data_IF_203273885265
#
_entry.id   IF_203273885265
#
_cell.length_a   1.000
_cell.length_b   1.000
_cell.length_c   1.000
_cell.angle_alpha   90.00
_cell.angle_beta   90.00
_cell.angle_gamma   90.00
#
_symmetry.space_group_name_H-M   'P 1'
#
loop_
_entity.id
_entity.type
_entity.pdbx_description
1 polymer ?
#
# COMPACT_ATOMS: atom_id res chain seq x y z
N UNK A 1 16.11 30.65 -21.59
CA UNK A 1 16.28 29.27 -21.77
C UNK A 1 17.55 28.68 -21.28
N UNK A 2 17.25 27.51 -21.05
CA UNK A 2 17.92 26.49 -20.22
C UNK A 2 18.29 26.70 -18.86
N UNK A 3 17.91 25.50 -18.09
CA UNK A 3 18.53 24.85 -16.43
C UNK A 3 16.88 24.83 -15.52
N UNK A 4 16.35 23.65 -16.17
CA UNK A 4 15.51 22.91 -14.85
C UNK A 4 15.46 21.51 -14.89
N UNK A 5 15.74 21.11 -15.47
CA UNK A 5 15.92 19.51 -15.92
C UNK A 5 16.51 18.96 -14.84
N UNK A 6 17.16 19.13 -13.41
CA UNK A 6 18.50 18.64 -12.69
C UNK A 6 17.57 17.64 -11.80
N UNK A 7 15.97 17.92 -11.10
CA UNK A 7 15.75 17.51 -9.87
C UNK A 7 15.80 15.54 -10.24
N UNK A 8 15.30 15.81 -11.15
CA UNK A 8 14.64 14.01 -11.85
C UNK A 8 16.02 13.16 -11.71
N UNK A 9 17.03 13.55 -12.61
CA UNK A 9 18.20 13.00 -12.83
C UNK A 9 18.89 12.57 -11.46
N UNK A 10 18.88 13.61 -10.77
CA UNK A 10 19.51 13.39 -9.31
C UNK A 10 18.68 12.35 -8.75
N UNK A 11 17.54 12.11 -8.47
CA UNK A 11 16.69 11.19 -7.48
C UNK A 11 17.24 9.78 -8.73
N UNK A 12 16.64 9.62 -10.08
CA UNK A 12 17.37 8.67 -10.50
C UNK A 12 18.40 8.04 -10.54
N UNK A 13 19.13 8.90 -10.87
CA UNK A 13 20.87 7.96 -10.34
C UNK A 13 20.81 7.83 -9.30
N UNK A 14 20.76 8.21 -8.17
CA UNK A 14 20.00 7.89 -6.34
C UNK A 14 19.78 6.62 -6.42
N UNK A 15 18.81 6.53 -7.02
CA UNK A 15 17.64 4.86 -6.90
C UNK A 15 18.81 3.87 -7.79
N UNK A 16 18.87 4.08 -9.03
CA UNK A 16 19.72 3.14 -9.34
C UNK A 16 21.07 2.93 -8.75
N UNK A 17 21.94 3.74 -8.30
CA UNK A 17 22.78 3.47 -7.31
C UNK A 17 22.79 2.90 -6.17
N UNK A 18 21.83 3.06 -5.58
CA UNK A 18 21.57 2.40 -4.25
C UNK A 18 20.41 0.87 -5.09
N UNK A 19 19.77 1.04 -6.10
CA UNK A 19 19.74 -0.87 -6.15
C UNK A 19 21.28 -1.42 -7.33
N UNK A 20 21.89 -0.63 -7.46
CA UNK A 20 23.51 -1.47 -7.73
C UNK A 20 24.11 -2.01 -6.55
N UNK A 21 24.33 -1.11 -4.89
CA UNK A 21 24.27 -1.16 -3.65
C UNK A 21 23.76 -2.35 -3.68
N UNK A 22 22.28 -2.53 -3.17
CA UNK A 22 21.91 -3.39 -2.69
C UNK A 22 21.92 -4.74 -3.09
N UNK A 23 21.81 -5.26 -4.73
CA UNK A 23 22.00 -6.38 -5.54
C UNK A 23 23.42 -6.68 -5.13
N UNK A 24 24.41 -5.68 -5.21
CA UNK A 24 25.47 -6.24 -5.06
C UNK A 24 26.23 -6.83 -3.37
N UNK A 25 25.19 -6.48 -2.10
CA UNK A 25 25.24 -6.70 -0.65
C UNK A 25 24.61 -8.18 -0.83
N UNK A 26 23.66 -8.54 -1.45
CA UNK A 26 22.91 -9.29 -1.11
C UNK A 26 23.02 -10.66 -2.25
N UNK A 27 23.45 -10.09 -3.35
CA UNK A 27 24.65 -11.24 -4.07
C UNK A 27 25.85 -11.60 -4.18
N UNK A 28 26.41 -10.68 -3.30
CA UNK A 28 27.70 -11.02 -2.29
C UNK A 28 27.51 -11.85 -1.30
N UNK A 29 26.26 -11.63 -0.46
CA UNK A 29 25.70 -12.88 1.02
C UNK A 29 25.23 -14.27 0.05
N UNK A 30 24.73 -14.34 -1.27
CA UNK A 30 24.26 -15.18 -1.95
C UNK A 30 25.68 -16.40 -2.52
N UNK A 31 26.59 -15.64 -2.77
CA UNK A 31 27.93 -16.02 -3.09
C UNK A 31 28.60 -16.03 -1.58
N UNK A 32 28.47 -16.21 -0.59
CA UNK A 32 29.28 -16.38 0.16
C UNK A 32 28.32 -17.56 1.12
N UNK A 33 27.32 -17.61 1.02
CA UNK A 33 26.22 -18.67 1.61
C UNK A 33 26.42 -19.83 0.74
N UNK A 34 26.70 -19.90 -0.81
CA UNK A 34 26.97 -20.80 -1.61
C UNK A 34 28.15 -21.52 -1.42
N UNK A 35 29.44 -20.71 -1.14
CA UNK A 35 30.45 -21.08 -0.69
C UNK A 35 30.75 -21.98 0.68
N UNK A 36 29.85 -21.68 1.70
CA UNK A 36 30.00 -22.24 3.04
C UNK A 36 29.63 -23.49 3.25
N UNK A 37 28.25 -23.23 1.92
CA UNK A 37 27.27 -25.15 1.60
C UNK A 37 27.90 -25.92 0.77
N UNK A 38 29.25 -25.19 0.05
CA UNK A 38 29.95 -26.43 -0.71
C UNK A 38 30.94 -26.90 0.69
N UNK A 39 31.64 -26.09 1.58
CA UNK A 39 32.59 -26.25 2.92
C UNK A 39 32.52 -27.34 4.02
N UNK A 40 30.73 -26.96 4.23
CA UNK A 40 30.11 -28.63 5.27
C UNK A 40 30.22 -29.60 4.72
N UNK A 41 30.02 -30.31 3.21
CA UNK A 41 29.61 -31.61 2.55
C UNK A 41 30.74 -31.73 2.21
N UNK A 42 32.19 -31.56 3.16
CA UNK A 42 33.46 -33.11 3.11
C UNK A 42 33.69 -32.88 5.20
N UNK A 43 32.67 -34.12 5.22
CA UNK A 43 33.52 -34.62 6.31
C UNK A 43 33.28 -34.73 7.43
N UNK A 44 31.87 -35.77 8.19
CA UNK A 44 32.02 -36.51 9.14
C UNK A 44 30.43 -37.15 9.57
N UNK A 45 30.19 -38.37 9.44
CA UNK A 45 29.35 -38.97 9.77
C UNK A 45 29.33 -39.10 11.26
N UNK A 46 27.96 -38.49 11.35
CA UNK A 46 27.42 -38.50 13.11
C UNK A 46 25.83 -39.06 12.83
N UNK A 47 25.38 -39.48 13.60
CA UNK A 47 23.97 -40.77 13.05
C UNK A 47 22.53 -39.72 14.17
N UNK A 48 21.30 -39.62 13.60
CA UNK A 48 20.37 -39.16 13.86
C UNK A 48 20.16 -38.02 13.98
N UNK A 49 20.84 -37.30 15.06
CA UNK A 49 20.32 -35.88 15.12
C UNK A 49 20.90 -35.04 14.43
N UNK A 50 21.42 -35.64 13.30
CA UNK A 50 22.14 -34.72 11.87
C UNK A 50 20.33 -34.45 11.13
N UNK A 51 19.89 -35.39 11.11
CA UNK A 51 18.77 -35.53 10.08
C UNK A 51 17.81 -34.21 10.87
N UNK A 52 17.64 -33.99 12.05
CA UNK A 52 16.91 -32.61 12.43
C UNK A 52 17.62 -31.55 12.37
N UNK A 53 18.93 -31.49 12.30
CA UNK A 53 19.95 -30.67 12.01
C UNK A 53 20.00 -30.21 10.75
N UNK A 54 19.79 -31.10 9.81
CA UNK A 54 19.74 -30.73 8.19
C UNK A 54 17.93 -30.41 7.35
N UNK A 55 17.14 -30.46 8.34
CA UNK A 55 16.00 -29.93 8.33
C UNK A 55 15.83 -29.00 8.80
N UNK A 56 16.38 -28.15 9.99
CA UNK A 56 16.25 -26.90 10.37
C UNK A 56 17.49 -26.28 9.72
N UNK A 57 18.64 -26.74 9.32
CA UNK A 57 19.50 -25.95 8.98
C UNK A 57 19.28 -25.25 7.30
N UNK A 58 18.06 -26.70 6.25
CA UNK A 58 17.20 -26.16 5.31
C UNK A 58 16.33 -25.69 5.01
N UNK A 59 15.65 -25.50 6.39
CA UNK A 59 14.70 -24.25 6.54
C UNK A 59 15.25 -23.29 6.59
N UNK A 60 15.94 -22.90 7.91
CA UNK A 60 16.86 -21.42 7.72
C UNK A 60 17.66 -21.00 6.20
N UNK A 61 18.08 -21.65 5.37
CA UNK A 61 18.50 -21.30 4.38
C UNK A 61 17.38 -21.05 3.32
N UNK A 62 16.05 -21.61 3.04
CA UNK A 62 15.14 -21.38 2.64
C UNK A 62 14.98 -19.98 3.01
N UNK A 63 14.36 -19.77 4.13
CA UNK A 63 13.86 -18.54 4.86
C UNK A 63 14.86 -17.16 4.35
N UNK A 64 16.30 -17.86 4.46
CA UNK A 64 17.06 -16.75 4.37
C UNK A 64 17.02 -16.23 3.22
N UNK A 65 16.98 -17.38 1.68
CA UNK A 65 16.63 -16.64 0.20
C UNK A 65 15.26 -16.55 0.09
N UNK A 66 14.23 -16.62 0.78
CA UNK A 66 12.91 -15.54 0.54
C UNK A 66 12.95 -14.29 1.32
N UNK A 67 13.40 -14.16 2.25
CA UNK A 67 13.84 -12.86 2.70
C UNK A 67 14.61 -11.57 1.80
N UNK A 68 15.98 -12.84 1.23
CA UNK A 68 16.63 -11.92 0.22
C UNK A 68 16.12 -11.65 -0.65
N UNK A 69 15.20 -12.58 -1.38
CA UNK A 69 13.86 -12.37 -2.25
C UNK A 69 13.27 -11.09 -2.08
N UNK A 70 12.59 -11.22 -0.98
CA UNK A 70 11.56 -9.85 -0.38
C UNK A 70 12.12 -8.46 -0.53
N UNK A 71 13.80 -8.55 -0.33
CA UNK A 71 14.29 -7.09 -0.34
C UNK A 71 14.74 -6.61 -2.18
N UNK A 72 15.24 -7.84 -2.63
CA UNK A 72 15.65 -7.32 -4.47
C UNK A 72 14.37 -6.57 -4.84
N UNK A 73 12.85 -7.84 -4.39
CA UNK A 73 11.84 -7.27 -4.74
C UNK A 73 11.06 -5.79 -4.09
N UNK A 74 11.24 -5.65 -3.18
CA UNK A 74 11.15 -4.39 -2.38
C UNK A 74 12.12 -3.08 -3.27
N UNK A 75 13.02 -2.99 -3.77
CA UNK A 75 14.05 -2.62 -4.27
C UNK A 75 13.57 -2.32 -5.48
N UNK A 76 12.87 -3.19 -6.23
CA UNK A 76 12.33 -3.23 -7.52
C UNK A 76 10.82 -2.23 -7.95
N UNK A 77 10.14 -2.38 -6.75
CA UNK A 77 8.78 -1.82 -6.60
C UNK A 77 9.26 0.49 -6.83
N UNK A 78 10.59 0.21 -6.36
CA UNK A 78 11.07 1.96 -6.79
C UNK A 78 11.22 2.04 -8.54
N UNK A 79 11.27 1.02 -9.25
CA UNK A 79 11.38 1.40 -10.58
C UNK A 79 10.04 2.43 -11.21
N UNK A 80 10.93 3.41 -12.05
CA UNK A 80 9.95 4.19 -12.82
C UNK A 80 9.65 3.49 -14.06
N UNK A 81 10.33 2.31 -14.44
CA UNK A 81 9.99 1.60 -15.77
C UNK A 81 8.66 0.53 -14.95
N UNK A 82 7.56 1.02 -15.52
CA UNK A 82 5.95 0.01 -15.01
C UNK A 82 6.23 -1.24 -15.50
N UNK A 83 7.32 -1.65 -16.08
CA UNK A 83 6.85 -3.09 -16.33
C UNK A 83 8.08 -3.77 -15.05
N UNK A 84 9.15 -3.27 -14.98
CA UNK A 84 10.06 -3.61 -13.91
C UNK A 84 8.68 -3.93 -12.50
N UNK A 85 7.87 -2.58 -12.21
CA UNK A 85 7.19 -2.77 -11.27
C UNK A 85 6.38 -3.53 -11.07
N UNK A 86 5.36 -3.28 -12.19
CA UNK A 86 4.05 -4.72 -12.33
C UNK A 86 4.98 -6.25 -11.95
N UNK A 87 6.28 -6.83 -12.35
CA UNK A 87 6.89 -8.06 -12.34
C UNK A 87 7.45 -7.71 -10.48
N UNK A 88 7.36 -6.76 -9.84
CA UNK A 88 8.02 -6.77 -8.73
C UNK A 88 6.74 -6.69 -8.04
N UNK A 89 6.00 -6.30 -7.99
CA UNK A 89 4.04 -6.74 -7.36
C UNK A 89 3.79 -7.99 -7.49
N UNK A 90 3.71 -8.70 -8.76
CA UNK A 90 3.53 -9.94 -9.22
C UNK A 90 4.15 -11.38 -7.88
N UNK A 91 5.45 -10.40 -8.12
CA UNK A 91 6.90 -11.71 -7.34
C UNK A 91 6.33 -11.01 -5.66
N UNK A 92 6.44 -10.24 -5.48
CA UNK A 92 5.90 -9.95 -3.98
C UNK A 92 4.52 -10.76 -3.75
N UNK A 93 3.69 -11.24 -4.61
CA UNK A 93 2.66 -11.53 -4.14
C UNK A 93 2.81 -13.02 -4.29
N UNK A 94 3.94 -13.61 -4.86
CA UNK A 94 4.54 -15.22 -4.66
C UNK A 94 5.26 -15.00 -3.44
N UNK A 95 6.01 -14.00 -2.87
CA UNK A 95 6.85 -14.46 -2.15
C UNK A 95 5.99 -14.63 -0.76
N UNK A 96 4.76 -13.49 -0.37
CA UNK A 96 4.11 -13.66 0.76
C UNK A 96 3.30 -14.64 1.01
N UNK A 97 3.06 -15.64 0.05
CA UNK A 97 2.71 -16.53 0.20
C UNK A 97 3.90 -18.19 0.81
N UNK A 98 4.59 -17.36 0.66
CA UNK A 98 5.69 -18.01 1.63
C UNK A 98 6.63 -17.60 3.24
N UNK A 99 6.92 -16.04 3.19
CA UNK A 99 6.55 -15.30 3.86
C UNK A 99 5.51 -14.50 4.62
N UNK A 100 5.76 -14.67 6.15
CA UNK A 100 4.84 -13.88 7.29
C UNK A 100 5.86 -13.02 7.61
N UNK A 101 5.43 -11.61 7.33
CA UNK A 101 6.42 -10.57 7.79
C UNK A 101 5.96 -10.39 9.52
N UNK A 102 4.84 -10.91 9.66
CA UNK A 102 4.51 -10.62 11.30
C UNK A 102 4.88 -11.52 12.15
N UNK A 103 5.87 -12.25 11.64
CA UNK A 103 6.06 -13.71 12.44
C UNK A 103 7.55 -13.26 12.99
N UNK A 104 7.42 -13.21 14.25
CA UNK A 104 8.96 -13.19 14.61
C UNK A 104 10.04 -13.38 14.32
N UNK A 105 10.30 -14.95 13.61
CA UNK A 105 11.64 -14.97 13.05
C UNK A 105 11.78 -14.83 11.41
N UNK A 106 10.35 -14.63 10.73
CA UNK A 106 10.34 -13.54 9.58
C UNK A 106 10.90 -12.22 9.84
N UNK A 107 10.51 -11.58 10.88
CA UNK A 107 10.90 -10.17 10.82
C UNK A 107 12.21 -9.85 11.30
N UNK A 108 12.62 -10.92 12.64
CA UNK A 108 14.26 -10.99 12.47
C UNK A 108 15.08 -11.18 11.39
N UNK A 109 14.93 -11.66 10.18
CA UNK A 109 15.44 -11.74 9.54
C UNK A 109 15.41 -10.86 8.35
N UNK A 110 14.30 -10.12 8.42
CA UNK A 110 13.66 -8.91 7.52
C UNK A 110 14.46 -7.88 7.97
N UNK A 111 14.46 -7.57 9.62
CA UNK A 111 14.98 -6.65 10.15
C UNK A 111 16.93 -6.25 9.93
N UNK A 112 17.44 -7.90 10.14
CA UNK A 112 18.69 -7.83 10.12
C UNK A 112 19.28 -7.50 8.44
N UNK A 113 18.79 -7.77 7.53
CA UNK A 113 19.05 -7.25 6.23
C UNK A 113 18.73 -5.67 5.82
N UNK A 114 17.25 -5.18 6.23
CA UNK A 114 17.63 -3.90 6.22
C UNK A 114 18.27 -3.36 6.92
N UNK A 115 18.72 -3.37 8.26
CA UNK A 115 19.90 -2.92 8.82
C UNK A 115 21.43 -2.80 8.41
N UNK A 116 21.56 -3.94 7.28
CA UNK A 116 22.88 -4.14 6.66
C UNK A 116 23.00 -3.25 5.44
N UNK A 117 21.31 -3.34 4.38
CA UNK A 117 21.57 -2.18 3.31
C UNK A 117 21.18 -1.04 3.69
N UNK A 118 21.03 -0.54 4.94
CA UNK A 118 20.80 0.78 5.53
C UNK A 118 20.41 1.80 4.56
N UNK A 119 19.39 1.44 4.15
CA UNK A 119 18.03 2.07 3.68
C UNK A 119 17.61 3.27 3.97
N UNK A 120 18.33 4.69 3.69
CA UNK A 120 17.90 5.78 4.86
C UNK A 120 16.56 6.33 4.37
N UNK A 121 15.95 6.60 5.29
CA UNK A 121 14.14 6.90 5.77
C UNK A 121 13.32 6.02 4.65
N UNK A 122 13.48 4.53 4.75
CA UNK A 122 12.70 3.44 4.53
C UNK A 122 11.10 3.76 4.63
N UNK A 123 10.44 3.90 3.55
CA UNK A 123 9.00 4.65 3.74
C UNK A 123 7.71 3.49 4.11
N UNK A 124 8.66 2.06 4.46
CA UNK A 124 7.53 0.84 3.86
C UNK A 124 7.10 0.43 2.92
N UNK A 125 7.12 -0.82 2.55
CA UNK A 125 6.13 -1.56 1.81
C UNK A 125 4.88 -1.17 1.00
N UNK A 126 3.86 -1.13 2.14
CA UNK A 126 3.37 -0.52 1.58
C UNK A 126 2.47 0.92 0.86
N UNK A 127 3.63 1.65 0.99
CA UNK A 127 3.81 3.11 0.38
C UNK A 127 4.56 2.64 -1.02
N UNK A 128 5.49 1.92 -1.09
CA UNK A 128 5.98 1.73 -2.27
C UNK A 128 5.05 0.94 -3.26
N UNK A 129 4.51 -0.11 -2.94
CA UNK A 129 3.36 -0.49 -3.89
C UNK A 129 1.93 0.43 -4.09
N UNK A 130 1.49 1.65 -2.98
CA UNK A 130 0.67 2.16 -3.48
C UNK A 130 0.53 3.02 -4.85
N UNK A 131 2.29 3.44 -5.48
CA UNK A 131 2.22 3.89 -6.90
C UNK A 131 1.60 3.05 -7.68
N UNK A 132 1.76 1.67 -7.45
CA UNK A 132 0.99 0.74 -8.43
C UNK A 132 -0.56 1.43 -9.12
N UNK A 133 -1.50 1.86 -8.12
CA UNK A 133 -2.85 1.91 -8.26
C UNK A 133 -2.87 2.98 -9.17
N UNK A 134 -1.67 3.50 -9.62
CA UNK A 134 -1.69 4.45 -10.84
C UNK A 134 -1.45 4.17 -12.28
N UNK A 135 -0.62 2.89 -11.73
CA UNK A 135 -0.06 1.87 -13.56
C UNK A 135 -1.12 1.87 -14.22
N UNK A 136 -1.17 1.86 -15.32
CA UNK A 136 -2.36 1.05 -16.46
C UNK A 136 -1.61 -0.42 -16.41
N UNK A 137 -0.58 -0.79 -16.18
CA UNK A 137 -0.20 -2.08 -16.15
C UNK A 137 -0.19 -2.95 -14.92
N UNK A 138 -0.16 -2.36 -14.20
CA UNK A 138 -0.21 -2.79 -12.43
C UNK A 138 -1.07 -2.61 -11.46
N UNK A 139 -2.28 -1.33 -11.84
CA UNK A 139 -3.37 -1.21 -10.84
C UNK A 139 -4.07 -2.61 -10.25
N UNK A 140 -4.48 -3.30 -11.65
CA UNK A 140 -5.26 -4.51 -10.72
C UNK A 140 -4.55 -5.96 -9.83
N UNK A 141 -3.40 -6.05 -10.20
CA UNK A 141 -2.25 -6.64 -9.37
C UNK A 141 -1.70 -5.81 -7.80
N UNK A 142 -2.05 -4.97 -8.37
CA UNK A 142 -1.54 -4.11 -6.86
C UNK A 142 -2.82 -3.80 -6.27
N UNK A 143 -3.56 -3.72 -6.31
CA UNK A 143 -5.10 -3.51 -5.73
C UNK A 143 -4.97 -5.37 -4.78
N UNK A 144 -5.08 -6.20 -6.08
CA UNK A 144 -5.26 -7.63 -5.17
C UNK A 144 -4.11 -7.92 -4.13
N UNK A 145 -2.95 -7.31 -4.25
CA UNK A 145 -2.14 -7.31 -3.48
C UNK A 145 -2.03 -6.65 -1.94
N UNK A 146 -2.44 -5.62 -2.11
CA UNK A 146 -3.15 -4.36 -1.36
C UNK A 146 -3.78 -4.98 -0.25
N UNK A 147 -4.93 -5.83 -1.08
CA UNK A 147 -6.08 -7.04 -0.04
C UNK A 147 -4.76 -7.82 0.88
N UNK A 148 -4.25 -8.60 0.30
CA UNK A 148 -3.52 -9.42 1.33
C UNK A 148 -2.50 -8.47 2.17
N UNK A 149 -1.56 -7.55 1.64
CA UNK A 149 -0.72 -7.01 3.04
C UNK A 149 -1.67 -6.39 4.10
N UNK A 150 -3.13 -6.11 4.09
CA UNK A 150 -3.49 -5.19 5.04
C UNK A 150 -3.36 -6.47 6.51
N UNK A 151 -3.64 -7.43 5.96
CA UNK A 151 -3.31 -8.34 7.06
C UNK A 151 -2.05 -7.91 8.54
N UNK A 152 -0.85 -7.82 7.67
CA UNK A 152 0.38 -7.68 7.66
C UNK A 152 1.03 -6.01 7.87
N UNK A 153 0.28 -5.04 7.48
CA UNK A 153 0.75 -3.92 7.55
C UNK A 153 0.77 -3.65 8.84
N UNK A 154 0.25 -3.69 9.81
CA UNK A 154 0.88 -3.10 11.06
C UNK A 154 2.49 -3.71 11.11
N UNK A 155 3.07 -4.67 10.63
CA UNK A 155 4.53 -4.85 11.20
C UNK A 155 5.47 -4.01 10.54
N UNK A 156 6.57 -3.67 11.54
CA UNK A 156 7.01 -2.60 11.30
C UNK A 156 8.08 -2.27 9.53
N UNK A 157 7.92 -3.59 9.02
CA UNK A 157 8.61 -3.37 7.22
C UNK A 157 7.92 -3.14 6.25
N UNK A 158 6.25 -3.35 7.36
CA UNK A 158 5.03 -2.80 6.21
C UNK A 158 5.34 -1.12 6.46
N UNK A 159 4.79 -0.88 7.55
CA UNK A 159 4.51 0.42 8.26
C UNK A 159 5.76 0.81 9.17
N UNK A 160 7.03 1.57 9.09
CA UNK A 160 7.89 2.07 9.49
C UNK A 160 7.05 3.12 10.72
N UNK A 161 5.97 3.54 10.51
CA UNK A 161 5.00 4.79 11.35
C UNK A 161 4.71 4.05 12.76
N UNK A 162 4.21 3.00 12.58
CA UNK A 162 3.01 2.35 13.09
C UNK A 162 2.32 2.49 13.17
N UNK A 163 1.26 3.24 12.63
CA UNK A 163 -0.29 3.76 12.61
C UNK A 163 -0.96 4.26 11.16
N UNK A 164 0.17 4.66 10.58
CA UNK A 164 -0.21 5.13 8.91
C UNK A 164 -0.81 3.82 8.09
N UNK A 165 -0.12 3.01 8.26
CA UNK A 165 -0.63 1.74 6.72
C UNK A 165 -1.91 1.55 6.97
N UNK A 166 -2.25 0.61 7.80
CA UNK A 166 -3.79 0.39 7.75
C UNK A 166 -4.91 1.73 7.39
N UNK A 167 -4.71 2.85 7.86
CA UNK A 167 -5.82 3.61 7.70
C UNK A 167 -5.53 4.35 5.77
N UNK A 168 -3.98 4.04 5.41
CA UNK A 168 -3.62 4.62 3.98
C UNK A 168 -3.99 3.53 3.17
N UNK A 169 -3.48 2.17 3.56
CA UNK A 169 -4.30 1.12 2.58
C UNK A 169 -5.62 0.85 2.43
N UNK A 170 -6.44 0.60 3.39
CA UNK A 170 -8.14 1.15 3.19
C UNK A 170 -8.27 2.13 2.39
N UNK A 171 -8.04 3.28 2.53
CA UNK A 171 -8.38 4.52 1.67
C UNK A 171 -7.90 3.84 0.37
N UNK A 172 -6.95 3.43 -0.22
CA UNK A 172 -6.30 2.66 -1.25
C UNK A 172 -7.43 1.71 -2.11
N UNK A 173 -7.55 0.51 -1.15
CA UNK A 173 -8.87 -0.45 -1.66
C UNK A 173 -9.95 0.05 -1.76
N UNK A 174 -10.42 1.66 -1.35
CA UNK A 174 -11.71 2.10 -1.59
C UNK A 174 -12.46 2.13 -2.67
N UNK A 175 -11.64 3.02 -4.13
CA UNK A 175 -12.07 2.69 -5.16
C UNK A 175 -12.30 1.84 -5.87
N UNK A 176 -11.76 0.81 -5.64
CA UNK A 176 -11.98 -0.40 -6.42
C UNK A 176 -13.15 -1.49 -5.84
N UNK A 177 -13.62 -1.11 -4.23
CA UNK A 177 -14.32 -1.35 -3.83
C UNK A 177 -15.70 -0.93 -4.59
N UNK A 178 -15.54 0.29 -4.48
CA UNK A 178 -16.66 1.54 -4.68
C UNK A 178 -17.31 0.82 -6.26
N UNK A 179 -16.04 1.06 -6.71
CA UNK A 179 -16.30 0.83 -8.64
C UNK A 179 -17.21 -0.93 -8.49
N UNK A 180 -16.79 -1.53 -8.04
CA UNK A 180 -17.36 -3.07 -8.33
C UNK A 180 -18.49 -3.22 -7.21
N UNK A 181 -18.89 -1.85 -6.62
CA UNK A 181 -19.89 -2.41 -5.74
C UNK A 181 -21.28 -3.31 -5.99
N UNK A 182 -21.82 -2.89 -7.03
CA UNK A 182 -23.20 -3.48 -7.65
C UNK A 182 -22.77 -4.82 -8.11
N UNK A 183 -21.46 -5.13 -8.05
CA UNK A 183 -21.56 -6.84 -8.66
C UNK A 183 -19.75 -7.24 -7.95
N UNK A 184 -19.74 -7.06 -6.56
CA UNK A 184 -18.51 -7.40 -6.36
C UNK A 184 -17.60 -8.42 -6.81
N UNK A 185 -16.28 -8.47 -7.29
CA UNK A 185 -15.68 -9.39 -7.28
C UNK A 185 -14.84 -10.09 -6.06
N UNK A 186 -14.47 -11.55 -6.03
CA UNK A 186 -13.71 -12.07 -5.24
C UNK A 186 -12.84 -11.67 -4.74
N UNK A 187 -11.66 -10.86 -5.46
CA UNK A 187 -10.45 -9.79 -4.52
C UNK A 187 -11.53 -8.46 -3.57
N UNK A 188 -12.66 -8.14 -4.41
CA UNK A 188 -13.25 -7.19 -3.06
C UNK A 188 -13.93 -7.75 -1.82
N UNK A 189 -14.65 -8.92 -2.24
CA UNK A 189 -14.96 -9.52 -1.18
C UNK A 189 -14.02 -9.61 -0.08
N UNK A 190 -12.61 -10.62 -0.48
CA UNK A 190 -11.80 -10.74 0.27
C UNK A 190 -11.25 -9.48 0.82
N UNK A 191 -11.24 -8.45 0.35
CA UNK A 191 -10.48 -7.59 0.56
C UNK A 191 -11.65 -6.56 1.67
N UNK A 192 -12.65 -6.75 1.65
CA UNK A 192 -13.34 -6.24 2.59
C UNK A 192 -13.71 -6.98 3.63
N UNK A 193 -13.51 -8.21 3.82
CA UNK A 193 -13.59 -9.19 5.02
C UNK A 193 -11.97 -8.97 5.62
N UNK A 194 -10.99 -8.95 5.08
CA UNK A 194 -9.43 -8.79 5.20
C UNK A 194 -9.44 -7.71 6.14
N UNK A 195 -10.25 -6.52 5.76
CA UNK A 195 -10.12 -4.99 6.65
C UNK A 195 -11.24 -5.17 7.89
N UNK A 196 -12.40 -5.93 7.66
CA UNK A 196 -13.08 -6.21 8.85
C UNK A 196 -12.28 -7.15 9.64
N UNK A 197 -11.17 -8.04 9.48
CA UNK A 197 -10.80 -8.88 10.29
C UNK A 197 -9.78 -7.85 10.95
N UNK A 198 -9.01 -6.95 10.66
CA UNK A 198 -8.05 -6.45 11.19
C UNK A 198 -8.65 -5.18 11.75
N UNK A 199 -9.78 -4.88 11.96
CA UNK A 199 -10.59 -3.69 12.30
C UNK A 199 -11.30 -4.09 13.77
N UNK A 200 -11.13 -5.57 13.64
CA UNK A 200 -12.20 -6.26 15.23
C UNK A 200 -11.27 -7.16 15.29
N UNK A 201 -9.46 -6.60 15.57
CA UNK A 201 -8.80 -6.77 16.50
C UNK A 201 -7.93 -5.41 17.01
N UNK A 202 -8.11 -4.46 16.21
CA UNK A 202 -7.41 -3.06 16.77
C UNK A 202 -8.42 -2.52 18.27
N UNK A 203 -9.48 -3.09 18.76
CA UNK A 203 -10.41 -2.76 19.49
C UNK A 203 -11.83 -1.49 19.64
N UNK A 204 -12.55 -1.79 20.54
CA UNK A 204 -14.32 -1.25 19.89
C UNK A 204 -14.28 0.36 19.31
N UNK A 205 -13.29 0.79 18.96
CA UNK A 205 -12.78 2.19 18.11
C UNK A 205 -13.02 1.75 16.62
N UNK A 206 -12.84 0.64 16.26
CA UNK A 206 -13.29 -0.14 15.11
C UNK A 206 -14.58 -0.80 14.53
N UNK A 207 -15.28 -0.78 15.30
CA UNK A 207 -16.65 -1.70 15.42
C UNK A 207 -17.29 -1.44 14.01
N UNK A 208 -17.40 -0.32 13.96
CA UNK A 208 -18.22 0.29 12.81
C UNK A 208 -17.75 0.00 11.36
N UNK A 209 -16.52 -0.02 11.29
CA UNK A 209 -16.25 -0.29 10.11
C UNK A 209 -15.85 -1.52 9.90
N UNK A 210 -15.68 -2.45 10.93
CA UNK A 210 -15.47 -3.61 10.89
C UNK A 210 -16.69 -4.45 10.05
N UNK A 211 -18.11 -3.58 10.88
CA UNK A 211 -19.38 -4.19 10.53
C UNK A 211 -19.32 -3.78 9.14
N UNK A 212 -19.42 -2.74 8.55
CA UNK A 212 -19.73 -2.38 7.65
C UNK A 212 -19.01 -2.96 6.37
N UNK A 213 -17.34 -3.67 6.57
CA UNK A 213 -16.97 -4.04 5.68
C UNK A 213 -17.08 -5.55 5.19
N UNK A 214 -17.85 -6.38 6.59
CA UNK A 214 -18.12 -7.05 6.86
C UNK A 214 -19.26 -7.36 5.88
N UNK A 215 -20.43 -6.41 5.65
CA UNK A 215 -21.89 -6.42 5.11
C UNK A 215 -21.31 -6.38 3.54
N UNK A 216 -20.27 -5.59 3.53
CA UNK A 216 -19.87 -5.75 1.51
C UNK A 216 -19.52 -7.01 0.99
N UNK A 217 -18.47 -7.33 2.21
CA UNK A 217 -17.68 -8.91 1.76
C UNK A 217 -19.08 -9.99 1.44
N UNK A 218 -19.84 -9.68 2.22
CA UNK A 218 -21.39 -10.70 2.41
C UNK A 218 -22.41 -10.87 0.84
N UNK A 219 -21.88 -9.70 0.35
CA UNK A 219 -23.15 -8.56 0.12
C UNK A 219 -24.64 -8.25 0.11
N UNK A 220 -24.54 -8.30 1.75
CA UNK A 220 -25.41 -8.00 2.15
C UNK A 220 -25.56 -6.26 3.08
N UNK A 221 -25.07 -5.15 2.26
CA UNK A 221 -24.94 -4.00 2.93
C UNK A 221 -26.65 -3.50 2.20
N UNK A 222 -27.76 -3.35 2.74
CA UNK A 222 -28.77 -2.79 2.51
C UNK A 222 -28.93 -1.42 2.04
N UNK A 223 -28.09 -0.28 1.11
CA UNK A 223 -27.50 0.56 0.73
C UNK A 223 -27.47 0.47 -0.27
N UNK A 224 -26.97 1.94 -0.96
CA UNK A 224 -26.70 2.14 -2.26
C UNK A 224 -24.74 2.35 -1.95
N UNK A 225 -24.28 2.49 -3.36
CA UNK A 225 -22.56 2.59 -3.15
C UNK A 225 -22.39 3.50 -2.21
N UNK A 226 -22.62 4.91 -2.51
CA UNK A 226 -22.81 6.14 -1.74
C UNK A 226 -22.81 6.25 -0.12
N UNK A 227 -23.81 5.86 -0.02
CA UNK A 227 -23.73 5.24 1.16
C UNK A 227 -22.69 4.07 2.48
N UNK A 228 -22.71 3.22 1.42
CA UNK A 228 -21.09 2.29 1.80
C UNK A 228 -20.09 3.12 1.63
N UNK A 229 -19.69 4.42 0.95
CA UNK A 229 -18.84 4.81 1.03
C UNK A 229 -19.02 6.09 2.05
N UNK A 230 -20.24 6.67 2.37
CA UNK A 230 -20.14 7.62 3.66
C UNK A 230 -20.04 6.78 4.82
N UNK A 231 -20.22 5.97 5.23
CA UNK A 231 -20.16 4.94 6.52
C UNK A 231 -18.63 4.63 6.11
N UNK A 232 -18.03 4.26 5.70
CA UNK A 232 -16.62 3.86 5.44
C UNK A 232 -16.00 4.88 5.54
N UNK A 233 -15.57 5.77 5.24
CA UNK A 233 -14.78 7.24 5.21
C UNK A 233 -15.34 7.52 6.36
N UNK A 234 -16.55 7.95 6.93
CA UNK A 234 -16.65 8.51 8.49
C UNK A 234 -16.13 7.34 9.18
N UNK A 235 -15.97 6.13 9.76
CA UNK A 235 -15.94 5.41 10.69
C UNK A 235 -14.05 5.26 10.44
N UNK A 236 -13.81 5.21 9.42
CA UNK A 236 -12.06 6.17 9.03
C UNK A 236 -11.10 6.79 9.82
N UNK A 237 -11.99 8.27 9.03
CA UNK A 237 -11.86 9.58 9.99
C UNK A 237 -12.00 9.76 11.57
N UNK A 238 -13.06 9.16 11.79
CA UNK A 238 -13.18 8.86 13.27
C UNK A 238 -12.09 8.73 14.23
N UNK A 239 -11.17 7.77 13.80
CA UNK A 239 -10.16 6.82 14.19
C UNK A 239 -8.82 7.70 13.90
N UNK A 240 -8.77 7.67 12.23
CA UNK A 240 -7.35 7.72 11.91
C UNK A 240 -7.68 9.21 10.85
N UNK A 241 -8.48 10.58 11.78
CA UNK A 241 -8.29 11.85 11.34
C UNK A 241 -6.91 12.61 10.97
N UNK A 242 -5.99 12.42 11.63
CA UNK A 242 -4.59 12.74 11.38
C UNK A 242 -3.62 12.05 9.91
N UNK A 243 -4.82 11.10 9.38
CA UNK A 243 -3.78 10.74 8.38
C UNK A 243 -4.98 10.87 7.04
N UNK A 244 -5.65 12.17 7.01
CA UNK A 244 -6.64 12.45 6.51
C UNK A 244 -5.90 13.43 4.84
N UNK A 245 -5.15 14.02 5.12
CA UNK A 245 -4.27 14.63 4.25
C UNK A 245 -3.57 13.89 3.25
N UNK A 246 -2.79 12.50 3.93
CA UNK A 246 -2.05 11.39 3.22
C UNK A 246 -2.87 11.00 2.30
N UNK A 247 -4.49 10.24 2.84
CA UNK A 247 -5.28 9.67 2.19
C UNK A 247 -5.62 10.80 1.10
N UNK A 248 -6.26 11.98 0.89
CA UNK A 248 -7.10 12.80 0.08
C UNK A 248 -5.54 13.06 -0.63
N UNK A 249 -4.01 13.36 -0.14
CA UNK A 249 -3.13 13.17 -1.29
C UNK A 249 -3.14 12.19 -2.32
N UNK A 250 -3.67 10.83 -1.77
CA UNK A 250 -3.50 9.80 -2.43
C UNK A 250 -4.80 9.47 -3.71
N UNK A 251 -5.64 9.72 -2.91
CA UNK A 251 -7.30 10.21 -3.81
C UNK A 251 -6.70 11.04 -5.32
N UNK A 252 -6.71 11.89 -4.61
CA UNK A 252 -5.92 13.45 -5.81
C UNK A 252 -4.93 12.58 -6.95
N UNK A 253 -3.96 11.69 -6.51
CA UNK A 253 -2.60 11.34 -7.42
C UNK A 253 -3.42 9.99 -7.96
N UNK A 254 -4.91 9.08 -7.61
CA UNK A 254 -5.02 8.23 -8.53
C UNK A 254 -6.51 8.67 -8.90
N UNK A 255 -6.87 9.95 -8.96
CA UNK A 255 -7.65 10.85 -9.70
C UNK A 255 -7.23 10.94 -11.35
N UNK A 256 -5.53 11.84 -10.15
CA UNK A 256 -5.47 12.38 -11.99
C UNK A 256 -4.17 11.49 -12.68
N UNK A 257 -3.93 10.39 -12.41
CA UNK A 257 -2.88 9.69 -13.38
C UNK A 257 -3.44 8.34 -13.31
N UNK A 258 -4.58 7.91 -12.59
CA UNK A 258 -4.84 6.50 -12.49
C UNK A 258 -6.08 6.45 -13.72
N UNK A 259 -6.45 4.98 -13.86
CA UNK A 259 -7.45 4.62 -14.84
C UNK A 259 -8.63 5.05 -14.90
N UNK A 260 -9.29 5.62 -16.00
CA UNK A 260 -10.26 6.81 -15.96
C UNK A 260 -11.61 6.00 -15.46
N UNK A 261 -11.60 4.03 -15.04
CA UNK A 261 -12.96 3.82 -14.79
C UNK A 261 -13.38 4.05 -13.98
N UNK A 262 -12.31 4.37 -12.72
CA UNK A 262 -11.75 4.44 -11.33
C UNK A 262 -12.27 6.11 -10.59
N UNK A 263 -12.39 6.73 -11.76
CA UNK A 263 -12.55 7.90 -11.26
C UNK A 263 -13.75 8.59 -11.00
N UNK A 264 -14.99 8.27 -11.14
CA UNK A 264 -16.49 8.01 -10.38
C UNK A 264 -16.15 8.08 -9.43
N UNK A 265 -15.48 6.87 -9.08
CA UNK A 265 -15.22 6.43 -7.42
C UNK A 265 -14.59 7.03 -6.74
N UNK A 266 -13.00 7.29 -6.87
CA UNK A 266 -12.78 8.83 -6.04
C UNK A 266 -13.45 9.62 -6.16
N UNK A 267 -13.90 10.37 -6.92
CA UNK A 267 -14.64 11.68 -6.99
C UNK A 267 -16.06 11.67 -5.91
N UNK A 268 -16.31 10.18 -5.66
CA UNK A 268 -17.49 10.16 -4.29
C UNK A 268 -16.87 9.94 -3.16
N UNK A 269 -15.73 9.10 -2.96
CA UNK A 269 -14.72 9.07 -2.00
C UNK A 269 -14.34 10.32 -1.48
N UNK A 270 -13.78 11.39 -2.33
CA UNK A 270 -13.47 12.78 -1.88
C UNK A 270 -14.20 13.76 -1.69
N UNK A 271 -15.58 13.73 -1.78
CA UNK A 271 -16.63 14.37 -1.53
C UNK A 271 -16.98 13.55 0.24
N UNK A 272 -17.12 12.64 -0.14
CA UNK A 272 -17.19 12.06 1.68
C UNK A 272 -16.44 12.67 2.35
N UNK A 273 -15.17 12.76 1.87
CA UNK A 273 -13.71 13.28 2.76
C UNK A 273 -14.00 14.56 3.24
N UNK A 274 -14.10 15.46 1.91
CA UNK A 274 -14.76 16.68 1.97
C UNK A 274 -16.02 17.13 2.96
N UNK A 275 -17.15 16.54 2.99
CA UNK A 275 -17.77 16.21 3.86
C UNK A 275 -17.72 16.38 5.46
N UNK A 276 -16.54 15.60 5.60
CA UNK A 276 -16.33 15.33 6.89
C UNK A 276 -15.17 15.99 7.24
N UNK A 277 -14.25 16.71 6.63
CA UNK A 277 -12.98 17.74 7.09
C UNK A 277 -13.30 18.78 7.22
N UNK A 278 -12.58 19.72 7.84
CA UNK A 278 -12.95 21.06 7.84
C UNK A 278 -11.96 21.45 7.13
N UNK A 279 -11.82 21.66 5.66
CA UNK A 279 -11.26 22.16 4.76
C UNK A 279 -10.38 24.02 5.09
N UNK A 280 -11.25 24.11 6.15
CA UNK A 280 -10.82 26.03 5.90
C UNK A 280 -9.75 25.77 7.37
N UNK A 281 -9.54 24.74 7.91
CA UNK A 281 -8.08 24.75 8.83
C UNK A 281 -7.41 24.62 7.82
N UNK A 282 -6.27 26.10 9.11
CA UNK A 282 -5.31 26.56 8.15
C UNK A 282 -3.73 25.40 8.14
N UNK A 283 -3.76 24.10 8.37
CA UNK A 283 -2.19 23.47 7.85
C UNK A 283 -2.75 22.93 6.52
N UNK A 284 -4.17 23.16 5.94
CA UNK A 284 -4.30 22.57 4.53
C UNK A 284 -4.61 23.27 3.11
N UNK A 285 -4.17 24.29 4.08
CA UNK A 285 -4.04 25.73 2.77
C UNK A 285 -3.87 25.16 0.83
N UNK A 286 -2.71 24.74 0.98
CA UNK A 286 -1.70 23.77 -0.07
C UNK A 286 -2.66 22.80 -0.68
N UNK A 287 -3.11 21.85 0.23
CA UNK A 287 -3.75 20.74 -0.41
C UNK A 287 -5.13 20.91 -0.95
N UNK A 288 -5.66 22.19 -0.20
CA UNK A 288 -7.13 21.86 -0.55
C UNK A 288 -6.58 23.27 -2.29
N UNK A 289 -5.55 23.67 -2.46
CA UNK A 289 -5.32 24.07 -3.55
C UNK A 289 -5.28 22.95 -4.76
N UNK A 290 -4.47 21.93 -4.43
CA UNK A 290 -4.52 20.72 -5.23
C UNK A 290 -5.61 19.86 -5.28
N UNK A 291 -6.25 19.52 -4.62
CA UNK A 291 -7.37 19.15 -4.68
C UNK A 291 -8.95 19.75 -5.19
N UNK A 292 -8.67 21.07 -4.80
CA UNK A 292 -9.89 21.99 -6.00
C UNK A 292 -9.01 22.15 -7.43
N UNK A 293 -8.00 22.63 -7.54
CA UNK A 293 -7.78 21.91 -8.96
C UNK A 293 -7.86 21.09 -9.95
N UNK A 294 -7.82 19.96 -8.96
CA UNK A 294 -7.60 18.22 -9.32
C UNK A 294 -9.24 18.12 -9.81
N UNK A 295 -10.05 18.82 -9.17
CA UNK A 295 -11.47 18.54 -9.58
C UNK A 295 -12.02 19.55 -9.98
N UNK A 296 -11.37 20.61 -10.51
CA UNK A 296 -11.75 21.78 -11.61
C UNK A 296 -11.72 20.95 -12.74
N UNK A 297 -10.53 19.91 -13.20
CA UNK A 297 -9.75 19.56 -14.42
C UNK A 297 -11.31 18.62 -14.96
N UNK A 298 -11.65 17.91 -13.87
CA UNK A 298 -13.34 17.67 -14.29
C UNK A 298 -14.91 18.26 -14.28
N UNK A 299 -14.44 19.21 -14.17
CA UNK A 299 -15.68 20.07 -14.30
C UNK A 299 -15.84 20.09 -16.09
N UNK A 300 -15.00 19.95 -16.97
CA UNK A 300 -15.39 19.75 -18.01
C UNK A 300 -14.89 18.26 -18.47
N UNK A 301 -15.25 16.90 -18.13
CA UNK A 301 -15.19 16.29 -18.22
C UNK A 301 -16.47 15.20 -18.25
N UNK A 302 -16.69 14.12 -18.41
CA UNK A 302 -17.69 13.11 -18.02
C UNK A 302 -18.55 12.86 -16.51
N UNK A 303 -17.47 13.36 -15.98
CA UNK A 303 -17.10 13.28 -14.36
C UNK A 303 -18.02 14.78 -14.05
N UNK A 304 -18.73 15.71 -14.96
CA UNK A 304 -18.72 17.28 -14.11
C UNK A 304 -19.92 17.27 -12.84
N UNK A 305 -20.82 16.26 -12.78
CA UNK A 305 -22.06 16.62 -12.03
C UNK A 305 -21.01 16.00 -10.71
N UNK A 306 -20.62 15.10 -10.44
CA UNK A 306 -19.54 14.39 -8.98
C UNK A 306 -18.63 15.85 -8.64
N UNK A 307 -17.97 16.27 -9.92
CA UNK A 307 -16.81 17.16 -9.36
C UNK A 307 -17.66 18.46 -9.13
N UNK A 308 -18.55 18.87 -9.36
CA UNK A 308 -19.50 20.20 -9.09
C UNK A 308 -20.06 19.84 -7.82
N UNK A 309 -20.48 18.81 -7.33
CA UNK A 309 -21.30 18.56 -5.87
C UNK A 309 -20.35 18.71 -4.77
N UNK A 310 -19.03 18.30 -5.33
CA UNK A 310 -17.06 18.53 -4.74
C UNK A 310 -17.66 20.13 -4.34
N UNK A 311 -17.48 20.70 -5.44
CA UNK A 311 -17.22 22.48 -5.27
C UNK A 311 -18.24 23.37 -4.59
N UNK A 312 -19.51 22.79 -4.81
CA UNK A 312 -20.50 23.11 -4.12
C UNK A 312 -20.68 23.34 -2.47
N UNK A 313 -20.45 21.86 -2.53
CA UNK A 313 -19.86 21.84 -0.88
C UNK A 313 -19.25 22.39 -0.29
N UNK A 314 -17.72 22.52 -1.16
CA UNK A 314 -16.75 23.10 -0.40
C UNK A 314 -17.00 24.89 -0.39
N UNK A 315 -18.04 25.43 -0.83
CA UNK A 315 -18.05 26.80 -1.02
C UNK A 315 -19.27 26.78 0.35
N UNK A 316 -20.54 25.65 0.44
CA UNK A 316 -21.14 25.94 1.35
C UNK A 316 -20.19 25.56 2.98
N UNK A 317 -19.54 25.19 2.90
CA UNK A 317 -18.48 25.15 4.39
C UNK A 317 -17.33 26.50 4.64
N UNK A 318 -16.68 27.09 3.47
CA UNK A 318 -16.45 28.30 3.60
C UNK A 318 -17.49 29.67 4.18
N UNK A 319 -18.60 29.20 3.46
CA UNK A 319 -19.73 30.61 3.89
C UNK A 319 -20.33 30.49 5.20
N UNK A 320 -20.60 28.75 5.82
CA UNK A 320 -21.11 28.88 7.14
C UNK A 320 -19.71 29.49 8.24
N UNK A 321 -18.50 29.44 8.02
CA UNK A 321 -17.59 30.08 8.75
C UNK A 321 -17.54 31.35 8.64
N UNK A 322 -18.03 32.09 7.93
CA UNK A 322 -17.77 33.80 8.09
C UNK A 322 -19.14 34.18 8.92
#
# INVERSE_FOLDING_TARGET
MYNNIMPEAQATQCQFTRRGHMLAEVMGEYAVIQMESRKSNLGRSRSAQSLKNLDQSGTEDKLTLVTQMFWITISLLESDYEYEFALAVRLLDKILCHLQPERPECRDKLDKILNQIKWPNFPGVYILLMKGCTSHMAAEATWALLSKIILCVNSPIMDPSGNLGFPNVTIALLPYLVHNYENPSQICRDAADRVAQICSHTGDRLTNLAKVMSLYSRGTFGKDSFQFTKCVVKYLLDVYSSSAISMVTFLVEVLEKGQQMYQTSCLQILYCMVHYLDIASAPSSVLNQELFHSINKHVQTNNWREALKILKLAVTHSSTLS
#
